data_IF_868962509683
#
_entry.id   IF_868962509683
#
_cell.length_a   1.000
_cell.length_b   1.000
_cell.length_c   1.000
_cell.angle_alpha   90.00
_cell.angle_beta   90.00
_cell.angle_gamma   90.00
#
_symmetry.space_group_name_H-M   'P 1'
#
loop_
_entity.id
_entity.type
_entity.pdbx_description
1 polymer ?
#
# COMPACT_ATOMS: atom_id res chain seq x y z
N UNK A 1 13.65 2.67 12.72
CA UNK A 1 12.29 3.02 11.70
C UNK A 1 11.97 0.96 12.56
N UNK A 2 10.23 0.63 12.61
CA UNK A 2 9.72 -0.53 13.04
C UNK A 2 8.59 -0.44 12.13
N UNK A 3 8.25 -1.97 12.75
CA UNK A 3 7.01 -1.89 11.96
C UNK A 3 5.28 -1.87 12.80
N UNK A 4 5.47 -1.30 13.71
CA UNK A 4 4.58 -0.50 14.94
C UNK A 4 4.43 -1.95 15.83
N UNK A 5 5.35 -3.23 15.95
CA UNK A 5 5.38 -3.68 16.98
C UNK A 5 5.37 -3.33 18.17
N UNK A 6 4.50 -3.53 19.48
CA UNK A 6 4.80 -3.14 20.26
C UNK A 6 6.09 -3.96 21.18
N UNK A 7 6.95 -4.90 21.03
CA UNK A 7 7.80 -4.90 21.20
C UNK A 7 9.65 -4.82 21.12
N UNK A 8 9.53 -3.57 20.11
CA UNK A 8 10.84 -2.78 20.39
C UNK A 8 10.57 -1.34 21.04
N UNK A 9 9.49 -0.42 21.27
CA UNK A 9 9.69 0.72 21.92
C UNK A 9 10.28 1.04 22.73
N UNK A 10 10.54 0.27 24.01
CA UNK A 10 11.18 0.32 25.18
C UNK A 10 12.18 0.30 25.33
N UNK A 11 12.67 -1.43 24.18
CA UNK A 11 14.32 -1.23 24.43
C UNK A 11 15.18 -0.64 23.45
N UNK A 12 14.10 0.12 22.53
CA UNK A 12 14.65 1.46 21.52
C UNK A 12 15.05 2.62 22.42
N UNK A 13 14.16 2.65 23.41
CA UNK A 13 14.32 3.91 24.13
C UNK A 13 15.37 3.84 25.35
N UNK A 14 15.64 3.00 25.61
CA UNK A 14 16.96 2.00 26.66
C UNK A 14 18.28 2.03 25.70
N UNK A 15 18.36 1.65 24.73
CA UNK A 15 19.27 1.74 23.64
C UNK A 15 20.10 2.89 22.80
N UNK A 16 18.46 3.64 22.51
CA UNK A 16 18.90 5.05 21.85
C UNK A 16 18.60 5.96 22.07
N UNK A 17 18.38 6.45 23.80
CA UNK A 17 17.14 7.65 24.24
C UNK A 17 17.42 9.12 23.30
N UNK A 18 17.99 8.95 22.80
CA UNK A 18 17.94 10.40 21.92
C UNK A 18 17.49 10.10 20.12
N UNK A 19 17.01 8.71 19.69
CA UNK A 19 16.84 8.59 18.84
C UNK A 19 15.16 8.60 18.64
N UNK A 20 14.73 8.90 17.39
CA UNK A 20 13.35 9.48 17.28
C UNK A 20 12.69 8.61 15.93
N UNK A 21 12.32 7.65 16.67
CA UNK A 21 10.97 6.52 17.14
C UNK A 21 10.40 6.84 15.13
N UNK A 22 10.90 6.28 14.42
CA UNK A 22 10.01 6.35 12.66
C UNK A 22 9.07 4.79 12.92
N UNK A 23 7.88 4.85 12.60
CA UNK A 23 6.86 4.07 12.06
C UNK A 23 6.59 3.28 11.06
N UNK A 24 7.52 2.30 10.02
CA UNK A 24 7.20 2.12 8.74
C UNK A 24 5.35 2.45 8.16
N UNK A 25 5.79 3.18 7.43
CA UNK A 25 4.43 3.28 6.47
C UNK A 25 3.58 2.71 6.03
N UNK A 26 4.66 1.89 5.34
CA UNK A 26 4.13 0.38 4.95
C UNK A 26 2.99 -0.23 5.13
N UNK A 27 3.33 -0.37 6.53
CA UNK A 27 2.56 -1.54 7.23
C UNK A 27 1.41 -0.37 7.62
N UNK A 28 1.37 0.31 7.95
CA UNK A 28 0.19 1.38 8.02
C UNK A 28 -0.93 1.31 6.86
N UNK A 29 -0.22 1.66 6.20
CA UNK A 29 -1.22 1.49 4.64
C UNK A 29 -1.03 0.41 4.13
N UNK A 30 -0.75 -0.60 4.41
CA UNK A 30 -1.54 -2.44 4.31
C UNK A 30 -2.76 -2.27 4.82
N UNK A 31 -2.79 -1.66 6.27
CA UNK A 31 -4.04 -1.98 7.20
C UNK A 31 -5.07 -1.16 6.56
N UNK A 32 -4.71 0.31 6.61
CA UNK A 32 -5.61 0.84 5.99
C UNK A 32 -6.44 0.64 4.69
N UNK A 33 -5.45 -0.05 3.64
CA UNK A 33 -5.74 -1.10 2.31
C UNK A 33 -6.65 -2.34 2.55
N UNK A 34 -6.49 -2.67 3.71
CA UNK A 34 -7.19 -3.68 4.04
C UNK A 34 -8.54 -3.59 4.66
N UNK A 35 -8.82 -2.02 4.98
CA UNK A 35 -10.42 -1.66 5.50
C UNK A 35 -10.77 -1.27 4.64
N UNK A 36 -10.34 -0.26 3.40
CA UNK A 36 -11.04 -0.26 2.26
C UNK A 36 -11.49 -1.57 1.36
N UNK A 37 -10.83 -2.18 0.86
CA UNK A 37 -10.85 -3.44 0.30
C UNK A 37 -12.00 -4.17 1.21
N UNK A 38 -12.24 -4.00 2.35
CA UNK A 38 -13.36 -5.02 3.01
C UNK A 38 -14.64 -3.68 2.93
N UNK A 39 -14.54 -2.66 2.42
CA UNK A 39 -15.92 -2.15 2.65
C UNK A 39 -16.35 -2.14 1.12
N UNK A 40 -15.56 -2.38 -0.11
CA UNK A 40 -15.26 -2.62 -1.49
C UNK A 40 -16.46 -4.44 -1.07
N UNK A 41 -15.87 -5.17 -0.36
CA UNK A 41 -16.20 -6.56 -0.47
C UNK A 41 -17.66 -6.36 0.40
N UNK A 42 -18.05 -5.11 0.99
CA UNK A 42 -19.66 -4.77 1.65
C UNK A 42 -20.21 -4.70 0.31
N UNK A 43 -20.21 -3.63 -0.42
CA UNK A 43 -20.62 -2.46 -1.05
C UNK A 43 -20.97 -3.94 -2.36
N UNK A 44 -19.79 -4.36 -2.46
CA UNK A 44 -20.02 -5.51 -3.75
C UNK A 44 -21.68 -6.79 -3.12
N UNK A 45 -21.58 -6.87 -2.33
CA UNK A 45 -21.82 -7.58 -1.45
C UNK A 45 -23.56 -7.16 -1.30
N UNK A 46 -24.15 -6.43 -1.03
CA UNK A 46 -24.86 -5.40 -0.87
C UNK A 46 -25.69 -5.39 -2.64
N UNK A 47 -24.80 -5.00 -3.69
CA UNK A 47 -25.02 -4.80 -4.88
C UNK A 47 -25.61 -6.37 -5.14
N UNK A 48 -24.59 -7.38 -5.07
CA UNK A 48 -25.54 -8.84 -5.81
C UNK A 48 -26.34 -9.12 -4.88
N UNK A 49 -27.14 -8.53 -3.92
CA UNK A 49 -27.97 -9.04 -3.26
C UNK A 49 -29.73 -8.51 -3.96
N UNK A 50 -29.12 -7.20 -4.36
CA UNK A 50 -30.24 -6.49 -4.91
C UNK A 50 -30.76 -7.25 -6.35
N UNK A 51 -30.49 -7.85 -6.78
CA UNK A 51 -30.70 -8.50 -8.01
C UNK A 51 -31.32 -10.26 -7.62
N UNK A 52 -31.31 -10.88 -6.49
CA UNK A 52 -31.80 -11.91 -5.53
C UNK A 52 -33.21 -11.96 -6.12
N UNK A 53 -34.05 -10.83 -5.79
CA UNK A 53 -35.49 -11.13 -6.17
C UNK A 53 -36.35 -11.40 -7.32
N UNK A 54 -35.52 -11.86 -8.27
CA UNK A 54 -36.28 -12.20 -9.35
C UNK A 54 -36.97 -14.03 -9.17
N UNK A 55 -37.70 -14.20 -10.32
CA UNK A 55 -38.33 -15.29 -10.42
C UNK A 55 -36.72 -16.52 -10.65
N UNK A 56 -37.36 -17.80 -10.08
CA UNK A 56 -36.45 -18.80 -10.07
C UNK A 56 -35.82 -19.05 -11.54
N UNK A 57 -35.14 -19.26 -12.22
CA UNK A 57 -34.87 -19.70 -13.58
C UNK A 57 -34.99 -21.34 -13.52
N UNK A 58 -36.18 -21.09 -14.79
CA UNK A 58 -36.05 -22.74 -15.26
C UNK A 58 -35.27 -23.55 -15.19
N UNK A 59 -34.69 -24.69 -15.46
CA UNK A 59 -33.73 -25.93 -15.59
C UNK A 59 -34.16 -25.57 -16.94
N UNK A 60 -32.82 -25.37 -17.82
CA UNK A 60 -32.82 -25.80 -18.95
C UNK A 60 -31.90 -24.86 -19.84
N UNK A 61 -31.79 -25.43 -20.66
CA UNK A 61 -31.03 -24.62 -21.95
C UNK A 61 -31.68 -23.40 -22.45
N UNK A 62 -31.21 -22.14 -22.50
CA UNK A 62 -32.18 -20.94 -22.32
C UNK A 62 -32.31 -21.11 -24.32
N UNK A 63 -33.59 -20.73 -24.65
CA UNK A 63 -33.69 -20.63 -26.09
C UNK A 63 -33.10 -19.29 -26.63
N UNK A 64 -32.81 -19.58 -28.22
CA UNK A 64 -31.97 -18.57 -28.55
C UNK A 64 -32.47 -17.21 -28.27
N UNK A 65 -34.21 -16.82 -28.38
CA UNK A 65 -34.55 -15.95 -28.43
C UNK A 65 -34.32 -14.95 -26.73
N UNK A 66 -34.25 -15.92 -25.83
CA UNK A 66 -33.75 -15.55 -24.37
C UNK A 66 -32.38 -15.41 -24.51
N UNK A 67 -31.62 -16.21 -25.31
CA UNK A 67 -30.04 -15.47 -24.78
C UNK A 67 -30.03 -14.10 -25.64
N UNK A 68 -30.76 -13.71 -26.67
CA UNK A 68 -30.64 -12.55 -27.19
C UNK A 68 -31.18 -11.28 -26.61
N UNK A 69 -32.53 -11.77 -25.88
CA UNK A 69 -32.91 -10.87 -25.08
C UNK A 69 -31.94 -10.42 -23.33
N UNK A 70 -31.06 -11.58 -23.27
CA UNK A 70 -30.33 -11.46 -22.68
C UNK A 70 -29.00 -10.21 -22.97
N UNK A 71 -28.57 -10.59 -23.99
CA UNK A 71 -27.21 -9.60 -24.54
C UNK A 71 -27.88 -8.04 -24.35
N UNK A 72 -29.01 -7.77 -24.45
CA UNK A 72 -29.97 -6.86 -25.08
C UNK A 72 -29.70 -5.82 -23.78
N UNK A 73 -30.03 -6.77 -22.75
CA UNK A 73 -30.25 -6.32 -21.19
C UNK A 73 -29.25 -5.32 -20.27
N UNK A 74 -27.59 -6.08 -20.80
CA UNK A 74 -26.54 -5.36 -20.57
C UNK A 74 -26.54 -6.16 -18.83
N UNK A 75 -25.09 -6.30 -18.19
CA UNK A 75 -24.17 -6.66 -17.21
C UNK A 75 -25.84 -6.48 -16.02
N UNK A 76 -25.72 -7.95 -15.20
CA UNK A 76 -26.55 -7.96 -14.23
C UNK A 76 -25.86 -7.39 -13.01
N UNK A 77 -26.86 -7.31 -11.76
CA UNK A 77 -26.05 -6.96 -10.89
C UNK A 77 -24.97 -7.83 -10.05
N UNK A 78 -25.26 -9.09 -10.51
CA UNK A 78 -23.83 -10.34 -9.99
C UNK A 78 -22.77 -10.27 -10.70
N UNK A 79 -23.23 -9.98 -11.82
CA UNK A 79 -22.02 -9.87 -13.24
C UNK A 79 -21.18 -7.97 -12.84
N UNK A 80 -22.18 -7.12 -12.48
CA UNK A 80 -21.54 -6.06 -11.90
C UNK A 80 -20.94 -6.30 -10.59
N UNK A 81 -21.08 -6.80 -9.43
CA UNK A 81 -20.49 -7.11 -8.48
C UNK A 81 -19.22 -8.14 -8.53
N UNK A 82 -19.25 -9.07 -9.60
CA UNK A 82 -18.07 -9.96 -9.98
C UNK A 82 -17.48 -9.47 -10.98
N UNK A 83 -16.93 -8.40 -11.70
CA UNK A 83 -16.40 -7.43 -12.07
C UNK A 83 -15.49 -6.27 -11.17
N UNK A 84 -16.36 -5.92 -10.35
CA UNK A 84 -15.96 -4.78 -9.24
C UNK A 84 -14.90 -6.11 -8.45
N UNK A 85 -15.24 -7.04 -8.08
CA UNK A 85 -14.13 -7.93 -7.01
C UNK A 85 -13.07 -8.04 -7.50
N UNK A 86 -12.93 -8.76 -8.90
CA UNK A 86 -12.29 -9.16 -9.75
C UNK A 86 -11.10 -7.85 -10.03
N UNK A 87 -11.56 -6.72 -9.73
CA UNK A 87 -10.78 -5.51 -10.33
C UNK A 87 -10.52 -4.64 -9.13
N UNK A 88 -10.87 -5.37 -7.60
CA UNK A 88 -11.22 -4.44 -6.48
C UNK A 88 -10.10 -4.02 -5.75
N UNK A 89 -8.60 -4.63 -6.96
CA UNK A 89 -7.49 -3.67 -6.22
C UNK A 89 -6.96 -2.30 -7.00
N UNK A 90 -7.44 -1.72 -7.95
CA UNK A 90 -7.63 -0.87 -8.59
C UNK A 90 -8.21 0.51 -7.70
N UNK A 91 -9.05 0.25 -7.28
CA UNK A 91 -9.39 1.08 -5.85
C UNK A 91 -8.04 1.72 -4.77
N UNK A 92 -7.11 0.88 -4.62
CA UNK A 92 -6.31 1.28 -3.44
C UNK A 92 -4.76 1.39 -4.44
N UNK A 93 -4.55 1.28 -5.87
CA UNK A 93 -4.03 1.93 -7.00
C UNK A 93 -3.12 2.81 -6.76
N UNK A 94 -2.08 3.22 -6.93
CA UNK A 94 -1.75 4.63 -7.16
C UNK A 94 -1.84 5.60 -8.40
N UNK A 95 -1.88 6.20 -8.72
CA UNK A 95 -2.51 6.87 -10.17
C UNK A 95 -1.57 6.74 -10.94
N UNK A 96 -0.16 7.18 -10.69
CA UNK A 96 1.60 6.92 -11.24
C UNK A 96 1.11 5.16 -11.63
N UNK A 97 0.49 4.26 -10.89
CA UNK A 97 1.38 3.05 -11.37
C UNK A 97 0.09 2.35 -12.22
N UNK A 98 -1.32 3.42 -12.34
CA UNK A 98 -1.83 2.55 -13.32
C UNK A 98 -1.55 2.68 -14.63
N UNK A 99 -2.19 1.88 -15.62
CA UNK A 99 -2.18 1.55 -16.94
C UNK A 99 -3.10 2.21 -17.41
N UNK A 100 -3.29 2.46 -18.46
CA UNK A 100 -4.25 3.00 -19.17
C UNK A 100 -5.91 2.13 -19.30
N UNK A 101 -5.41 1.05 -19.63
CA UNK A 101 -6.50 -0.36 -19.47
C UNK A 101 -7.10 -0.26 -18.34
N UNK A 102 -6.19 -0.56 -17.12
CA UNK A 102 -6.70 -0.50 -15.75
C UNK A 102 -7.68 1.31 -15.62
N UNK A 103 -7.46 2.30 -16.20
CA UNK A 103 -7.99 3.33 -15.99
C UNK A 103 -9.23 3.53 -16.75
N UNK A 104 -9.51 3.11 -17.54
CA UNK A 104 -10.95 2.41 -18.27
C UNK A 104 -11.81 1.52 -17.43
N UNK A 105 -11.12 0.49 -16.29
CA UNK A 105 -11.75 -0.47 -15.85
C UNK A 105 -12.27 0.29 -14.79
N UNK A 106 -11.09 0.95 -14.00
CA UNK A 106 -11.70 1.77 -13.21
C UNK A 106 -13.05 2.47 -13.31
N UNK A 107 -12.95 3.53 -14.17
CA UNK A 107 -14.28 4.14 -14.86
C UNK A 107 -15.32 3.00 -14.66
N UNK A 108 -15.46 1.96 -15.17
CA UNK A 108 -16.60 1.00 -15.75
C UNK A 108 -16.89 0.66 -14.29
N UNK A 109 -15.84 0.11 -13.02
CA UNK A 109 -16.06 0.41 -11.99
C UNK A 109 -17.26 1.21 -11.25
N UNK A 110 -16.44 2.59 -11.78
CA UNK A 110 -17.56 3.61 -10.61
C UNK A 110 -19.17 3.55 -11.73
N UNK A 111 -18.99 3.47 -13.03
CA UNK A 111 -20.48 3.64 -13.30
C UNK A 111 -21.50 2.30 -12.76
N UNK A 112 -20.78 1.03 -12.01
CA UNK A 112 -21.67 0.12 -11.82
C UNK A 112 -21.66 0.32 -9.86
N UNK A 113 -20.89 1.24 -9.15
CA UNK A 113 -20.93 1.22 -8.02
C UNK A 113 -20.15 2.54 -8.02
N UNK A 114 -21.33 3.64 -7.56
CA UNK A 114 -20.55 5.21 -7.61
C UNK A 114 -19.85 5.24 -6.13
N UNK A 115 -20.40 4.46 -5.19
CA UNK A 115 -19.49 4.32 -3.52
C UNK A 115 -18.47 4.46 -3.45
N UNK A 116 -17.94 3.62 -5.06
CA UNK A 116 -16.39 3.21 -5.02
C UNK A 116 -15.62 4.77 -5.12
N UNK A 117 -16.01 6.03 -5.43
CA UNK A 117 -15.43 6.71 -5.75
C UNK A 117 -14.87 7.64 -4.25
N UNK A 118 -15.78 7.18 -3.68
CA UNK A 118 -15.39 7.94 -2.31
C UNK A 118 -14.58 7.22 -1.66
N UNK A 119 -14.20 5.74 -1.85
CA UNK A 119 -13.56 4.73 -1.45
C UNK A 119 -12.37 5.26 -1.54
N UNK A 120 -12.10 4.93 -3.21
CA UNK A 120 -11.02 5.85 -4.15
C UNK A 120 -10.28 7.01 -3.55
N UNK A 121 -11.35 8.16 -3.62
CA UNK A 121 -10.76 9.65 -3.08
C UNK A 121 -10.05 9.15 -1.85
N UNK A 122 -10.97 8.39 -0.65
CA UNK A 122 -10.20 8.63 0.60
C UNK A 122 -9.10 7.63 0.47
N UNK A 123 -8.64 6.88 -0.11
CA UNK A 123 -7.03 5.90 -0.65
C UNK A 123 -5.89 7.26 -1.16
N UNK A 124 -6.30 8.04 -1.90
CA UNK A 124 -5.88 9.17 -2.59
C UNK A 124 -5.24 10.32 -1.22
N UNK A 125 -6.46 10.47 -0.56
CA UNK A 125 -5.67 11.72 0.41
C UNK A 125 -4.95 10.66 1.24
N UNK A 126 -5.31 9.58 1.75
CA UNK A 126 -4.10 8.97 2.79
C UNK A 126 -3.33 8.73 2.15
N UNK A 127 -2.94 8.56 0.89
CA UNK A 127 -0.96 8.27 0.30
C UNK A 127 -0.53 9.79 0.57
N UNK A 128 -1.59 11.45 -0.09
CA UNK A 128 -1.17 12.54 0.14
C UNK A 128 -0.30 12.66 1.94
N UNK A 129 -0.63 12.25 3.04
CA UNK A 129 -0.67 12.44 4.23
C UNK A 129 1.57 12.11 4.60
N UNK A 130 1.47 11.14 3.05
CA UNK A 130 2.94 10.46 3.35
C UNK A 130 4.05 11.01 1.98
N UNK A 131 3.60 12.52 1.51
CA UNK A 131 4.42 12.43 0.52
C UNK A 131 5.53 13.04 0.88
N UNK A 132 6.91 12.42 0.02
CA UNK A 132 7.99 13.01 0.69
C UNK A 132 8.64 14.84 0.78
N UNK A 133 7.81 15.21 -0.55
CA UNK A 133 8.37 16.84 -0.52
C UNK A 133 7.62 17.83 0.49
N UNK A 134 6.52 17.19 1.05
CA UNK A 134 5.75 17.90 2.15
C UNK A 134 6.47 18.68 3.18
N UNK A 135 5.69 19.25 3.93
CA UNK A 135 6.48 19.98 5.53
C UNK A 135 5.85 19.11 6.45
N UNK A 136 6.39 18.84 7.67
CA UNK A 136 5.53 17.92 9.01
C UNK A 136 4.03 18.88 9.17
N UNK A 137 4.55 20.20 9.17
CA UNK A 137 2.97 21.26 9.64
C UNK A 137 2.24 20.69 8.19
N UNK A 138 2.04 20.66 7.06
CA UNK A 138 1.17 20.53 6.30
C UNK A 138 0.53 19.23 6.23
N UNK A 139 1.67 17.79 6.70
CA UNK A 139 1.02 17.05 6.89
C UNK A 139 -0.01 16.44 8.37
N UNK A 140 0.29 16.85 9.04
CA UNK A 140 -0.48 17.46 10.01
C UNK A 140 -1.76 18.02 9.82
N UNK A 141 -2.12 18.97 9.14
CA UNK A 141 -2.92 19.35 8.53
C UNK A 141 -3.76 19.10 8.19
N UNK A 142 -3.62 18.11 7.05
CA UNK A 142 -4.22 17.21 5.75
C UNK A 142 -4.59 16.39 6.77
N UNK A 143 -3.77 15.73 7.66
CA UNK A 143 -4.30 14.75 8.97
C UNK A 143 -6.19 15.04 9.33
N UNK A 144 -5.63 16.18 9.83
CA UNK A 144 -6.97 16.78 10.52
C UNK A 144 -8.39 17.09 9.63
N UNK A 145 -7.91 17.79 8.37
CA UNK A 145 -9.09 17.67 7.36
C UNK A 145 -9.82 16.51 6.72
N UNK A 146 -8.75 15.39 6.94
CA UNK A 146 -9.00 14.35 6.44
C UNK A 146 -9.83 13.68 7.76
N UNK A 147 -9.75 13.54 8.90
CA UNK A 147 -10.44 13.16 10.25
C UNK A 147 -11.76 13.88 10.71
N UNK A 148 -11.68 15.13 9.76
CA UNK A 148 -13.12 15.99 9.84
C UNK A 148 -14.12 15.81 8.97
N UNK A 149 -13.84 15.27 7.53
CA UNK A 149 -14.49 14.91 6.95
C UNK A 149 -15.96 13.65 7.45
N UNK A 150 -17.19 13.77 7.00
CA UNK A 150 -17.99 14.10 7.71
C UNK A 150 -18.31 12.69 6.79
N UNK A 151 -18.24 12.59 5.18
CA UNK A 151 -18.32 11.70 4.23
C UNK A 151 -17.80 10.93 4.48
N UNK A 152 -16.47 10.52 5.29
CA UNK A 152 -16.07 9.38 5.42
C UNK A 152 -16.60 8.61 7.14
N UNK A 153 -16.91 9.37 7.99
CA UNK A 153 -17.43 8.91 8.90
C UNK A 153 -18.82 7.85 9.23
N UNK A 154 -19.27 7.99 7.73
CA UNK A 154 -20.71 6.98 7.68
C UNK A 154 -20.09 5.91 7.69
N UNK A 155 -18.96 5.50 6.77
CA UNK A 155 -18.74 4.15 6.27
C UNK A 155 -17.78 3.23 7.69
N UNK A 156 -18.27 2.11 8.57
CA UNK A 156 -18.06 2.04 9.46
C UNK A 156 -16.33 1.22 9.08
N UNK A 157 -16.06 0.98 8.16
CA UNK A 157 -14.49 0.18 7.68
C UNK A 157 -13.70 2.03 7.15
N UNK A 158 -14.38 2.55 6.94
CA UNK A 158 -13.19 3.66 6.21
C UNK A 158 -12.92 4.80 8.42
N UNK A 159 -13.91 4.50 9.22
CA UNK A 159 -13.71 4.76 10.43
C UNK A 159 -13.10 4.13 11.24
N UNK A 160 -12.62 2.81 10.84
CA UNK A 160 -11.49 2.11 11.60
C UNK A 160 -10.66 2.36 10.60
N UNK A 161 -10.32 2.80 9.74
CA UNK A 161 -9.05 2.92 8.73
C UNK A 161 -8.47 4.60 9.30
N UNK A 162 -9.14 5.41 9.74
CA UNK A 162 -9.07 6.77 10.58
C UNK A 162 -8.44 6.61 11.97
N UNK A 163 -8.88 5.53 12.42
CA UNK A 163 -8.56 4.98 14.21
C UNK A 163 -7.24 4.82 13.88
N UNK A 164 -6.52 4.14 12.29
CA UNK A 164 -4.95 3.77 12.18
C UNK A 164 -4.31 5.02 12.18
N UNK A 165 -4.56 6.26 11.76
CA UNK A 165 -4.22 7.77 11.98
C UNK A 165 -4.15 8.39 13.37
N UNK A 166 -4.29 7.75 14.54
CA UNK A 166 -4.40 8.85 15.76
C UNK A 166 -3.08 9.40 15.88
N UNK A 167 -3.24 10.68 16.20
CA UNK A 167 -2.30 12.10 16.93
C UNK A 167 -0.77 11.10 17.44
N UNK A 168 -0.76 10.57 17.87
CA UNK A 168 0.66 10.18 18.42
C UNK A 168 1.11 9.07 17.35
N UNK A 169 0.78 8.05 17.25
CA UNK A 169 1.33 7.26 16.06
C UNK A 169 1.40 7.69 14.42
N UNK A 170 0.58 8.92 13.79
CA UNK A 170 0.97 9.53 13.15
C UNK A 170 1.88 10.30 12.94
N UNK A 171 2.52 11.21 14.16
CA UNK A 171 3.91 12.01 14.23
C UNK A 171 5.08 11.01 14.25
N UNK A 172 4.83 9.69 15.03
CA UNK A 172 6.09 8.77 14.70
C UNK A 172 6.10 8.03 13.26
N UNK A 173 5.03 8.25 11.98
CA UNK A 173 4.60 8.03 10.96
C UNK A 173 5.40 8.72 10.56
N UNK A 174 5.36 10.23 10.10
CA UNK A 174 5.71 11.32 9.60
C UNK A 174 6.95 11.89 10.08
N UNK A 175 7.68 11.21 10.69
CA UNK A 175 9.24 11.41 11.77
C UNK A 175 10.37 11.32 10.27
N UNK A 176 10.38 10.79 9.17
CA UNK A 176 11.07 10.88 8.09
C UNK A 176 10.81 12.14 7.65
N UNK A 177 9.81 12.94 7.93
CA UNK A 177 9.88 14.55 7.33
C UNK A 177 11.03 15.22 8.00
N UNK A 178 11.25 15.02 9.09
CA UNK A 178 12.19 15.68 9.67
C UNK A 178 13.76 15.24 9.84
N UNK A 179 14.20 13.81 9.09
CA UNK A 179 15.40 13.78 8.76
C UNK A 179 16.03 14.67 8.65
N UNK A 180 17.49 15.23 8.89
CA UNK A 180 18.14 15.36 8.23
C UNK A 180 18.95 14.90 7.26
N UNK A 181 18.51 13.56 7.29
CA UNK A 181 19.36 12.73 5.91
C UNK A 181 18.46 12.73 4.79
N UNK A 182 18.94 13.34 3.45
CA UNK A 182 18.58 13.95 2.38
C UNK A 182 17.46 12.80 1.57
N UNK A 183 18.18 11.28 1.60
CA UNK A 183 17.22 10.20 1.57
C UNK A 183 15.83 9.99 2.53
N UNK A 184 14.77 10.26 2.46
CA UNK A 184 13.90 10.16 3.16
C UNK A 184 12.98 8.82 3.31
N UNK A 185 13.34 8.04 4.16
CA UNK A 185 13.40 6.98 4.38
C UNK A 185 12.07 6.71 4.98
N UNK A 186 11.03 5.96 4.11
CA UNK A 186 9.70 5.87 5.22
C UNK A 186 9.46 4.61 5.57
N UNK A 187 10.04 3.95 4.89
CA UNK A 187 9.27 1.99 4.79
C UNK A 187 10.83 1.27 5.63
N UNK A 188 10.52 0.41 5.89
CA UNK A 188 11.86 -0.42 6.43
C UNK A 188 12.38 -1.59 5.67
N UNK A 189 11.73 -1.43 4.14
CA UNK A 189 11.52 -2.51 3.13
C UNK A 189 13.44 -3.02 3.00
N UNK A 190 14.65 -2.30 3.48
CA UNK A 190 15.89 -2.38 2.93
C UNK A 190 16.02 -3.84 4.13
N UNK A 191 15.70 -3.43 5.32
CA UNK A 191 15.83 -4.06 6.41
C UNK A 191 15.30 -5.79 6.44
N UNK A 192 13.79 -5.61 5.81
CA UNK A 192 13.32 -6.71 6.00
C UNK A 192 13.87 -7.45 4.44
N UNK A 193 14.21 -7.15 3.44
CA UNK A 193 15.15 -7.52 2.61
C UNK A 193 16.56 -8.36 3.40
N UNK A 194 16.95 -7.69 3.57
CA UNK A 194 18.24 -8.37 4.61
C UNK A 194 17.90 -9.40 5.47
N UNK A 195 16.85 -9.09 6.24
CA UNK A 195 16.31 -10.09 7.37
C UNK A 195 16.02 -11.78 6.27
N UNK A 196 15.31 -11.23 5.51
CA UNK A 196 14.77 -12.60 4.78
C UNK A 196 16.00 -13.45 4.06
N UNK A 197 16.58 -12.50 3.58
CA UNK A 197 18.09 -13.16 2.99
C UNK A 197 18.90 -13.96 3.88
N UNK A 198 19.07 -13.37 4.94
CA UNK A 198 19.50 -14.00 6.51
C UNK A 198 18.93 -15.17 6.86
N UNK A 199 17.89 -15.09 6.81
CA UNK A 199 16.37 -16.61 7.06
C UNK A 199 16.69 -17.02 6.37
N UNK A 200 16.74 -16.60 5.01
CA UNK A 200 16.69 -17.95 3.92
C UNK A 200 18.00 -18.98 4.29
N UNK A 201 19.32 -18.24 4.46
CA UNK A 201 20.73 -18.83 4.59
C UNK A 201 20.56 -19.59 5.70
N UNK A 202 20.25 -18.84 7.03
CA UNK A 202 20.07 -19.82 8.42
C UNK A 202 19.19 -21.05 7.71
N UNK A 203 17.96 -21.29 7.36
CA UNK A 203 17.15 -22.38 7.78
C UNK A 203 17.56 -23.35 6.33
N UNK A 204 18.18 -23.03 5.19
CA UNK A 204 18.28 -23.79 3.84
C UNK A 204 19.95 -24.26 3.98
N UNK A 205 20.62 -23.04 4.34
CA UNK A 205 22.31 -23.41 3.99
C UNK A 205 22.95 -23.64 5.29
N UNK A 206 22.76 -23.47 6.41
CA UNK A 206 23.54 -23.46 8.03
C UNK A 206 22.67 -23.55 9.11
N UNK A 207 22.63 -24.64 9.75
CA UNK A 207 22.23 -24.74 10.83
C UNK A 207 23.14 -24.34 11.86
N UNK A 208 22.96 -23.22 12.52
CA UNK A 208 23.87 -22.94 13.61
C UNK A 208 23.99 -23.38 14.94
N UNK A 209 24.82 -24.21 15.47
CA UNK A 209 24.54 -24.92 17.26
C UNK A 209 24.96 -23.35 18.05
N UNK A 210 25.45 -22.47 17.80
CA UNK A 210 25.98 -21.57 18.70
C UNK A 210 25.73 -20.26 18.53
N UNK A 211 24.97 -19.10 19.37
CA UNK A 211 24.85 -17.69 18.97
C UNK A 211 26.03 -17.21 18.40
N UNK A 212 27.25 -17.64 18.69
CA UNK A 212 28.74 -16.83 18.27
C UNK A 212 29.06 -17.34 17.09
N UNK A 213 28.66 -18.62 16.74
CA UNK A 213 28.69 -18.75 14.78
C UNK A 213 27.61 -18.33 14.50
N UNK A 214 26.45 -18.08 14.84
CA UNK A 214 25.28 -17.37 14.21
C UNK A 214 25.54 -15.74 14.21
N UNK A 215 26.67 -15.05 15.08
CA UNK A 215 27.25 -13.58 15.01
C UNK A 215 28.20 -12.95 14.35
N UNK A 216 28.95 -14.30 13.70
CA UNK A 216 29.90 -13.85 13.13
C UNK A 216 29.34 -14.34 11.41
N UNK A 217 28.57 -15.13 11.30
CA UNK A 217 28.06 -15.10 9.89
C UNK A 217 27.44 -14.04 9.75
N UNK A 218 26.25 -13.49 10.64
CA UNK A 218 25.61 -12.23 10.79
C UNK A 218 26.62 -11.21 10.08
N UNK A 219 27.73 -11.07 10.52
CA UNK A 219 28.96 -9.77 10.55
C UNK A 219 29.47 -9.53 8.93
N UNK A 220 29.59 -11.32 8.86
CA UNK A 220 30.27 -10.90 7.30
C UNK A 220 29.16 -11.33 6.34
N UNK A 221 27.99 -11.22 6.65
CA UNK A 221 27.22 -11.65 5.64
C UNK A 221 26.93 -10.17 5.46
N UNK A 222 26.31 -9.29 5.95
CA UNK A 222 26.43 -7.90 6.27
C UNK A 222 27.48 -7.03 5.78
N UNK A 223 28.39 -7.23 5.98
CA UNK A 223 29.39 -6.71 5.16
C UNK A 223 29.54 -6.64 3.86
N UNK A 224 29.30 -8.35 3.62
CA UNK A 224 29.06 -8.52 1.75
C UNK A 224 28.33 -7.82 1.37
N UNK A 225 27.17 -7.61 1.89
CA UNK A 225 25.65 -6.66 0.91
C UNK A 225 26.34 -5.57 0.74
N UNK A 226 27.16 -5.04 2.03
CA UNK A 226 27.45 -3.37 2.05
C UNK A 226 28.88 -3.33 0.89
N UNK A 227 29.44 -4.39 1.02
CA UNK A 227 30.24 -4.54 -0.45
C UNK A 227 30.03 -4.38 -1.91
N UNK A 228 28.74 -5.43 -1.66
CA UNK A 228 28.15 -5.20 -3.14
C UNK A 228 27.35 -4.04 -3.70
N UNK A 229 26.41 -3.35 -2.49
CA UNK A 229 26.12 -2.17 -2.68
C UNK A 229 26.74 -0.80 -2.96
N UNK A 230 27.97 -0.77 -2.81
CA UNK A 230 28.56 0.20 -3.40
C UNK A 230 29.66 -0.11 -4.17
N UNK A 231 30.19 -1.45 -4.60
CA UNK A 231 30.21 -1.49 -5.85
C UNK A 231 29.27 -1.50 -6.82
N UNK A 232 28.21 -1.86 -7.04
CA UNK A 232 27.11 -1.55 -7.56
C UNK A 232 26.75 0.63 -7.96
N UNK A 233 27.21 1.24 -6.94
CA UNK A 233 26.91 2.81 -7.19
C UNK A 233 27.88 3.39 -7.88
N UNK A 234 29.49 2.48 -7.80
CA UNK A 234 30.50 2.97 -8.50
C UNK A 234 30.13 2.46 -9.65
N UNK A 235 29.74 1.49 -10.59
CA UNK A 235 29.25 0.96 -11.80
C UNK A 235 28.44 1.61 -12.19
N UNK A 236 27.62 2.71 -11.79
CA UNK A 236 26.09 3.23 -12.26
C UNK A 236 26.50 4.79 -12.72
N UNK A 237 27.98 5.11 -12.39
CA UNK A 237 28.10 6.18 -13.23
C UNK A 237 28.60 6.08 -14.06
N UNK A 238 28.07 6.32 -15.52
CA UNK A 238 28.14 5.99 -16.22
C UNK A 238 29.17 7.06 -17.11
N UNK A 239 29.91 6.85 -17.81
CA UNK A 239 30.48 8.12 -18.78
C UNK A 239 28.92 8.43 -19.63
N UNK A 240 28.42 8.22 -19.94
CA UNK A 240 27.41 8.55 -21.09
C UNK A 240 26.07 9.87 -20.72
N UNK A 241 25.94 10.03 -19.56
CA UNK A 241 24.94 11.18 -18.59
C UNK A 241 26.07 11.98 -18.88
N UNK A 242 27.36 12.39 -18.53
CA UNK A 242 28.25 13.51 -18.21
C UNK A 242 28.26 14.42 -20.16
N UNK A 243 27.96 13.19 -21.01
CA UNK A 243 28.05 13.88 -22.07
C UNK A 243 27.11 14.83 -22.75
N UNK A 244 25.34 14.39 -22.08
CA UNK A 244 24.39 15.21 -22.30
C UNK A 244 24.46 16.15 -21.81
N UNK A 245 24.93 16.69 -20.38
CA UNK A 245 25.00 18.02 -19.86
C UNK A 245 25.87 19.02 -20.52
N UNK A 246 26.99 18.46 -21.13
CA UNK A 246 27.76 19.35 -21.88
C UNK A 246 27.21 19.97 -23.09
N UNK A 247 26.53 18.99 -23.69
CA UNK A 247 25.88 19.34 -24.91
C UNK A 247 24.47 20.43 -25.17
N UNK A 248 24.13 20.52 -23.83
CA UNK A 248 23.10 21.85 -23.61
C UNK A 248 23.68 23.01 -23.29
N UNK A 249 24.90 23.15 -23.21
CA UNK A 249 25.37 24.63 -22.71
C UNK A 249 26.29 25.34 -23.26
N UNK A 250 26.01 24.79 -25.31
CA UNK A 250 26.51 25.41 -26.18
C UNK A 250 25.19 25.42 -27.18
#
# INVERSE_FOLDING_TARGET
MTDGSNLYPAVLAEIWPAAKHQLCVFHVLQDVTKKVLDAVRRLRREQARRGCGGRKRKRGRPSKKQQAARERRGPTNKEKAAFVYKHRYLIVKRPENLSEHESKRLVQMFEYLPQLRQLRRFCLEVYQLFDTEQVTRLARRRRTLLLKKAEYKGIAELEKALGLLNKEKFDKMIAFLESPVSAKVKTNNHVERTNRKIRFDEKVRYKFRTMRSLDRFIRLRLDRLDRRTTATQSSSSNPRDQAKTMRAKT
#
